data_IF_062181766049
#
_entry.id   IF_062181766049
#
_cell.length_a   1.000
_cell.length_b   1.000
_cell.length_c   1.000
_cell.angle_alpha   90.00
_cell.angle_beta   90.00
_cell.angle_gamma   90.00
#
_symmetry.space_group_name_H-M   'P 1'
#
loop_
_entity.id
_entity.type
_entity.pdbx_description
1 polymer ?
#
# COMPACT_ATOMS: atom_id res chain seq x y z
N UNK A 1 -6.78 -6.37 -14.49
CA UNK A 1 -7.50 -7.44 -15.01
C UNK A 1 -8.92 -7.01 -15.12
N UNK A 2 -9.14 -7.22 -13.59
CA UNK A 2 -11.05 -7.27 -13.04
C UNK A 2 -12.00 -6.53 -14.04
N UNK A 3 -11.43 -4.84 -14.03
CA UNK A 3 -12.15 -4.21 -14.96
C UNK A 3 -12.47 -4.06 -16.19
N UNK A 4 -11.71 -4.73 -16.99
CA UNK A 4 -11.85 -5.10 -18.21
C UNK A 4 -12.45 -6.76 -18.43
N UNK A 5 -12.78 -7.84 -17.52
CA UNK A 5 -13.27 -8.84 -17.13
C UNK A 5 -15.43 -8.19 -17.16
N UNK A 6 -15.59 -7.36 -15.59
CA UNK A 6 -16.47 -7.16 -15.75
C UNK A 6 -17.37 -6.27 -16.71
N UNK A 7 -16.52 -5.31 -17.60
CA UNK A 7 -17.13 -4.66 -18.96
C UNK A 7 -17.50 -5.50 -19.77
N UNK A 8 -16.85 -7.05 -19.87
CA UNK A 8 -16.69 -8.71 -20.80
C UNK A 8 -18.08 -8.68 -20.38
N UNK A 9 -18.56 -9.55 -18.97
CA UNK A 9 -19.62 -9.56 -18.60
C UNK A 9 -21.19 -8.79 -19.01
N UNK A 10 -20.86 -7.55 -18.68
CA UNK A 10 -22.06 -6.68 -19.03
C UNK A 10 -22.30 -6.74 -20.28
N UNK A 11 -21.34 -6.75 -21.32
CA UNK A 11 -21.09 -6.82 -23.15
C UNK A 11 -22.25 -7.94 -23.45
N UNK A 12 -21.55 -9.52 -22.84
CA UNK A 12 -22.40 -10.48 -23.12
C UNK A 12 -23.69 -11.31 -22.44
N UNK A 13 -24.00 -10.81 -21.42
CA UNK A 13 -25.31 -10.43 -20.32
C UNK A 13 -26.11 -9.84 -22.03
N UNK A 14 -25.89 -8.72 -22.27
CA UNK A 14 -26.74 -7.58 -22.82
C UNK A 14 -26.71 -8.21 -24.39
N UNK A 15 -25.67 -8.46 -24.42
CA UNK A 15 -25.62 -9.47 -26.39
C UNK A 15 -27.03 -10.60 -25.95
N UNK A 16 -26.53 -11.37 -24.94
CA UNK A 16 -27.32 -12.79 -24.40
C UNK A 16 -28.66 -12.62 -24.31
N UNK A 17 -29.39 -11.48 -23.95
CA UNK A 17 -30.70 -10.77 -23.76
C UNK A 17 -31.36 -10.22 -25.09
N UNK A 18 -30.30 -9.49 -25.84
CA UNK A 18 -30.64 -9.09 -27.05
C UNK A 18 -30.64 -10.71 -28.39
N UNK A 19 -29.95 -11.55 -28.29
CA UNK A 19 -30.28 -12.92 -29.19
C UNK A 19 -31.37 -13.32 -28.33
N UNK A 20 -32.09 -13.56 -27.23
CA UNK A 20 -33.21 -14.28 -26.76
C UNK A 20 -34.23 -12.98 -27.39
N UNK A 21 -34.18 -11.97 -27.51
CA UNK A 21 -35.31 -11.65 -27.96
C UNK A 21 -35.66 -11.63 -29.57
N UNK A 22 -34.77 -11.36 -30.22
CA UNK A 22 -34.30 -11.60 -31.54
C UNK A 22 -34.78 -13.18 -31.99
N UNK A 23 -34.63 -14.20 -31.31
CA UNK A 23 -35.01 -15.78 -31.00
C UNK A 23 -36.80 -15.69 -30.24
N UNK A 24 -37.16 -14.15 -30.04
CA UNK A 24 -38.76 -14.85 -29.34
C UNK A 24 -39.28 -13.94 -30.58
N UNK A 25 -38.86 -13.37 -31.25
CA UNK A 25 -38.99 -12.69 -32.22
C UNK A 25 -39.66 -13.26 -33.14
N UNK A 26 -38.31 -14.00 -33.64
CA UNK A 26 -38.56 -14.94 -35.12
C UNK A 26 -39.30 -16.01 -34.77
N UNK A 27 -39.72 -16.63 -33.59
CA UNK A 27 -40.93 -17.51 -33.83
C UNK A 27 -42.17 -16.74 -33.53
N UNK A 28 -42.44 -15.67 -33.53
CA UNK A 28 -43.84 -15.18 -33.06
C UNK A 28 -44.12 -14.75 -34.79
N UNK A 29 -42.94 -14.04 -35.52
CA UNK A 29 -43.13 -13.41 -36.73
C UNK A 29 -43.29 -14.42 -37.79
N UNK A 30 -43.46 -15.81 -37.41
CA UNK A 30 -42.88 -16.92 -38.74
C UNK A 30 -43.96 -16.26 -39.64
N UNK A 31 -43.46 -16.46 -41.00
CA UNK A 31 -44.09 -15.98 -41.99
C UNK A 31 -44.35 -14.73 -42.50
N UNK A 32 -43.86 -14.03 -41.45
CA UNK A 32 -43.86 -12.15 -41.99
C UNK A 32 -42.52 -11.45 -42.24
N UNK A 33 -41.53 -11.86 -43.20
CA UNK A 33 -40.12 -11.46 -43.56
C UNK A 33 -40.03 -10.23 -43.19
N UNK A 34 -41.32 -9.61 -43.96
CA UNK A 34 -40.89 -7.89 -43.71
C UNK A 34 -41.05 -7.30 -41.91
N UNK A 35 -41.93 -7.48 -41.27
CA UNK A 35 -42.04 -7.42 -39.76
C UNK A 35 -41.11 -7.88 -39.00
N UNK A 36 -40.12 -9.19 -39.50
CA UNK A 36 -38.88 -9.82 -38.85
C UNK A 36 -37.99 -8.52 -38.99
N UNK A 37 -37.78 -8.26 -40.07
CA UNK A 37 -36.13 -7.35 -40.32
C UNK A 37 -36.15 -6.13 -39.98
N UNK A 38 -37.91 -5.61 -39.79
CA UNK A 38 -37.96 -4.20 -39.05
C UNK A 38 -38.02 -4.32 -37.21
N UNK A 39 -38.27 -5.71 -36.98
CA UNK A 39 -38.17 -6.12 -35.48
C UNK A 39 -36.29 -6.63 -34.97
N UNK A 40 -35.73 -6.82 -35.98
CA UNK A 40 -34.69 -7.34 -35.66
C UNK A 40 -33.44 -5.85 -35.31
N UNK A 41 -33.67 -5.32 -36.80
CA UNK A 41 -33.37 -3.30 -36.69
C UNK A 41 -33.52 -3.12 -35.41
N UNK A 42 -35.03 -3.47 -35.08
CA UNK A 42 -35.07 -2.61 -33.50
C UNK A 42 -34.68 -2.77 -32.29
N UNK A 43 -34.26 -4.42 -32.19
CA UNK A 43 -34.02 -4.88 -31.28
C UNK A 43 -32.15 -4.72 -31.54
N UNK A 44 -31.39 -4.73 -32.71
CA UNK A 44 -29.95 -3.90 -32.32
C UNK A 44 -30.13 -2.57 -32.22
N UNK A 45 -30.66 -1.63 -32.20
CA UNK A 45 -30.59 -0.11 -31.68
C UNK A 45 -31.03 -0.08 -30.81
N UNK A 46 -31.86 -0.96 -29.85
CA UNK A 46 -32.26 -0.83 -28.54
C UNK A 46 -31.10 -1.26 -27.63
N UNK A 47 -30.35 -2.27 -27.86
CA UNK A 47 -29.43 -2.67 -27.22
C UNK A 47 -27.93 -1.90 -27.48
N UNK A 48 -27.94 -1.62 -28.51
CA UNK A 48 -26.79 -0.53 -28.76
C UNK A 48 -27.15 0.68 -27.87
N UNK A 49 -28.45 1.20 -28.07
CA UNK A 49 -28.42 2.25 -26.87
C UNK A 49 -28.85 2.13 -25.54
N UNK A 50 -28.86 0.90 -25.02
CA UNK A 50 -28.89 0.24 -23.74
C UNK A 50 -26.96 -0.22 -23.37
N UNK A 51 -26.75 -0.05 -24.34
CA UNK A 51 -24.54 -0.56 -24.17
C UNK A 51 -24.07 1.08 -23.78
N UNK A 52 -24.49 1.97 -24.59
CA UNK A 52 -24.72 3.50 -24.67
C UNK A 52 -24.95 3.57 -23.08
N UNK A 53 -25.94 3.45 -22.65
CA UNK A 53 -26.14 4.11 -21.21
C UNK A 53 -26.05 3.15 -20.35
N UNK A 54 -25.79 1.96 -20.54
CA UNK A 54 -24.65 1.47 -19.37
C UNK A 54 -23.54 1.75 -19.10
N UNK A 55 -22.88 2.57 -19.96
CA UNK A 55 -21.50 3.27 -19.94
C UNK A 55 -21.43 4.25 -18.40
N UNK A 56 -20.22 4.29 -18.42
CA UNK A 56 -19.49 5.25 -17.34
C UNK A 56 -19.24 6.26 -17.53
N UNK A 57 -19.99 6.89 -19.02
CA UNK A 57 -19.65 8.54 -19.81
C UNK A 57 -21.23 8.82 -19.61
N UNK A 58 -22.25 7.66 -19.80
CA UNK A 58 -23.79 8.10 -19.50
C UNK A 58 -24.39 8.79 -18.66
N UNK A 59 -23.41 8.47 -16.88
CA UNK A 59 -24.12 8.50 -15.80
C UNK A 59 -23.42 9.87 -16.01
N UNK A 60 -22.31 10.46 -16.41
CA UNK A 60 -21.49 12.23 -16.65
C UNK A 60 -22.34 12.96 -16.70
N UNK A 61 -23.42 12.40 -17.72
CA UNK A 61 -24.24 13.20 -18.51
C UNK A 61 -25.07 14.60 -18.31
N UNK A 62 -25.53 15.75 -18.07
CA UNK A 62 -26.27 16.32 -17.79
C UNK A 62 -27.82 16.18 -18.16
N UNK A 63 -28.42 16.66 -17.04
CA UNK A 63 -29.88 16.33 -16.75
C UNK A 63 -30.56 16.15 -17.93
N UNK A 64 -30.57 16.69 -18.57
CA UNK A 64 -31.45 17.23 -20.26
C UNK A 64 -30.93 15.72 -20.94
N UNK A 65 -29.92 15.91 -20.90
CA UNK A 65 -29.11 14.65 -22.20
C UNK A 65 -30.10 13.36 -21.55
N UNK A 66 -29.59 13.29 -20.35
CA UNK A 66 -30.37 11.60 -19.21
C UNK A 66 -31.93 11.79 -19.61
N UNK A 67 -32.34 12.65 -19.58
CA UNK A 67 -33.91 12.30 -19.81
C UNK A 67 -34.54 12.51 -21.53
N UNK A 68 -33.87 13.22 -22.20
CA UNK A 68 -33.74 12.80 -24.01
C UNK A 68 -33.29 11.30 -23.99
N UNK A 69 -32.33 11.20 -23.61
CA UNK A 69 -31.69 9.44 -23.52
C UNK A 69 -32.97 8.64 -23.28
N UNK A 70 -33.58 8.74 -21.79
CA UNK A 70 -34.71 7.42 -21.57
C UNK A 70 -35.68 8.02 -22.48
N UNK A 71 -36.44 9.33 -22.81
CA UNK A 71 -37.36 9.52 -23.69
C UNK A 71 -36.79 8.65 -24.94
N UNK A 72 -35.60 8.92 -25.63
CA UNK A 72 -35.62 7.63 -26.87
C UNK A 72 -35.76 6.57 -26.90
N UNK A 73 -35.58 6.01 -25.66
CA UNK A 73 -35.14 4.49 -25.27
C UNK A 73 -36.78 3.96 -25.14
N UNK A 74 -37.23 4.94 -24.55
CA UNK A 74 -38.92 4.42 -23.93
C UNK A 74 -40.05 4.66 -25.38
N UNK A 75 -39.44 5.57 -26.29
CA UNK A 75 -40.01 5.33 -27.71
C UNK A 75 -39.63 3.73 -28.42
N UNK A 76 -38.46 3.77 -28.36
CA UNK A 76 -37.72 2.45 -28.90
C UNK A 76 -38.31 0.90 -28.10
N UNK A 77 -38.72 1.29 -26.89
CA UNK A 77 -39.34 0.31 -26.28
C UNK A 77 -40.81 -0.35 -26.68
N UNK A 78 -41.69 1.04 -26.89
CA UNK A 78 -43.05 1.04 -26.78
C UNK A 78 -43.69 1.15 -28.07
N UNK A 79 -43.25 2.14 -28.86
CA UNK A 79 -43.56 2.59 -30.44
C UNK A 79 -43.19 0.87 -31.40
N UNK A 80 -42.30 -0.21 -31.14
CA UNK A 80 -42.79 -1.22 -31.98
C UNK A 80 -43.74 -2.56 -31.40
N UNK A 81 -44.89 -1.94 -30.21
CA UNK A 81 -45.50 -2.74 -29.40
C UNK A 81 -46.93 -2.49 -30.24
N UNK A 82 -46.86 -1.20 -30.69
CA UNK A 82 -48.52 -0.80 -31.74
C UNK A 82 -48.05 -1.88 -32.70
N UNK A 83 -47.52 -2.32 -33.70
CA UNK A 83 -47.81 -3.12 -34.66
C UNK A 83 -47.30 -4.92 -34.15
N UNK A 84 -46.20 -4.88 -33.31
CA UNK A 84 -45.64 -6.30 -32.91
C UNK A 84 -46.46 -7.56 -31.87
N UNK A 85 -47.20 -6.53 -31.00
CA UNK A 85 -48.31 -6.86 -30.49
C UNK A 85 -47.10 -7.73 -29.44
N UNK A 86 -47.79 -8.86 -28.86
CA UNK A 86 -46.96 -9.46 -27.86
C UNK A 86 -45.83 -10.00 -28.25
N UNK A 87 -45.27 -9.88 -29.63
CA UNK A 87 -44.09 -10.36 -29.96
C UNK A 87 -42.91 -10.08 -29.16
N UNK A 88 -43.14 -8.21 -28.80
CA UNK A 88 -42.52 -7.46 -28.50
C UNK A 88 -42.74 -7.08 -26.87
N UNK A 89 -43.00 -7.47 -26.03
CA UNK A 89 -43.88 -7.80 -24.67
C UNK A 89 -42.35 -7.91 -23.69
N UNK A 90 -41.52 -8.48 -23.97
CA UNK A 90 -40.16 -8.51 -23.29
C UNK A 90 -39.11 -7.42 -23.30
N UNK A 91 -39.19 -6.37 -24.16
CA UNK A 91 -38.40 -5.86 -24.46
C UNK A 91 -38.02 -4.42 -23.44
N UNK A 92 -39.04 -4.19 -22.10
CA UNK A 92 -39.33 -3.12 -21.42
C UNK A 92 -37.85 -3.21 -20.04
N UNK A 93 -37.24 -4.59 -20.46
CA UNK A 93 -36.12 -4.70 -18.95
C UNK A 93 -35.21 -3.86 -19.22
N UNK A 94 -34.66 -3.74 -19.92
CA UNK A 94 -33.33 -2.55 -20.26
C UNK A 94 -33.90 -1.18 -19.68
N UNK A 95 -35.13 -0.87 -20.37
CA UNK A 95 -35.65 0.35 -19.67
C UNK A 95 -36.18 0.53 -18.43
N UNK A 96 -35.99 -0.51 -17.98
CA UNK A 96 -36.08 -0.52 -16.57
C UNK A 96 -34.87 -0.22 -15.66
N UNK A 97 -33.62 -1.16 -16.04
CA UNK A 97 -32.43 -0.66 -15.97
C UNK A 97 -32.20 0.35 -16.47
N UNK A 98 -32.16 1.37 -17.47
CA UNK A 98 -31.71 2.93 -17.21
C UNK A 98 -32.25 3.46 -16.52
N UNK A 99 -33.73 3.70 -16.05
CA UNK A 99 -34.27 4.76 -15.09
C UNK A 99 -34.02 4.24 -13.93
N UNK A 100 -32.97 3.07 -13.58
CA UNK A 100 -32.29 3.03 -12.10
C UNK A 100 -30.68 3.28 -12.48
N UNK A 101 -30.44 3.29 -13.59
CA UNK A 101 -29.08 4.26 -13.48
C UNK A 101 -28.86 5.61 -13.77
N UNK A 102 -29.96 6.23 -14.85
CA UNK A 102 -29.84 7.60 -14.78
C UNK A 102 -30.78 8.25 -14.15
N UNK A 103 -32.61 7.87 -13.73
CA UNK A 103 -32.90 8.87 -12.98
C UNK A 103 -32.25 9.15 -11.74
N UNK A 104 -32.88 10.66 -11.04
CA UNK A 104 -32.53 10.56 -9.67
C UNK A 104 -32.90 9.48 -8.80
N UNK A 105 -31.98 9.08 -7.51
CA UNK A 105 -32.42 7.82 -6.70
C UNK A 105 -34.09 8.35 -5.98
N UNK A 106 -34.64 9.52 -5.92
CA UNK A 106 -35.72 9.77 -5.32
C UNK A 106 -36.97 9.04 -6.21
N UNK A 107 -36.61 9.28 -7.10
CA UNK A 107 -37.65 8.28 -8.85
C UNK A 107 -37.95 7.50 -9.47
N UNK A 108 -35.95 7.23 -9.43
CA UNK A 108 -35.91 5.46 -9.65
C UNK A 108 -36.92 4.09 -9.49
N UNK A 109 -36.62 4.46 -8.14
CA UNK A 109 -37.44 2.99 -7.56
C UNK A 109 -39.47 3.11 -7.96
N UNK A 110 -39.79 4.46 -7.41
CA UNK A 110 -41.06 4.41 -8.28
C UNK A 110 -41.49 4.58 -9.91
N UNK A 111 -40.44 4.98 -10.67
CA UNK A 111 -40.11 4.56 -12.19
C UNK A 111 -40.31 3.73 -12.79
N UNK A 112 -39.27 2.95 -12.08
CA UNK A 112 -39.42 1.04 -12.30
C UNK A 112 -40.06 0.58 -12.02
N UNK A 113 -41.40 0.92 -10.42
CA UNK A 113 -42.42 0.19 -10.66
C UNK A 113 -43.42 0.66 -11.56
N UNK A 114 -43.35 2.15 -12.01
CA UNK A 114 -44.13 2.07 -12.86
C UNK A 114 -43.96 1.53 -14.71
N UNK A 115 -43.12 1.64 -14.84
CA UNK A 115 -42.85 0.69 -15.72
C UNK A 115 -43.26 -0.39 -16.09
N UNK A 116 -42.71 -1.50 -15.15
CA UNK A 116 -43.21 -2.38 -14.90
C UNK A 116 -44.51 -2.94 -14.73
N UNK A 117 -45.40 -2.18 -13.84
CA UNK A 117 -47.07 -1.66 -13.83
C UNK A 117 -47.73 -1.35 -15.42
N UNK A 118 -46.97 -0.62 -16.13
CA UNK A 118 -47.37 0.19 -17.48
C UNK A 118 -47.73 -1.56 -18.27
N UNK A 119 -46.32 -2.36 -18.38
CA UNK A 119 -46.19 -3.83 -19.05
C UNK A 119 -46.90 -4.52 -19.02
N UNK A 120 -47.30 -5.29 -17.63
CA UNK A 120 -48.50 -5.79 -16.81
C UNK A 120 -50.13 -5.46 -17.03
N UNK A 121 -50.16 -4.15 -16.91
CA UNK A 121 -51.04 -3.79 -17.69
C UNK A 121 -51.62 -3.63 -18.65
N UNK A 122 -50.42 -3.36 -19.71
CA UNK A 122 -50.93 -3.73 -21.15
C UNK A 122 -51.06 -5.21 -21.83
N UNK A 123 -50.24 -6.18 -20.76
CA UNK A 123 -50.18 -7.35 -21.09
C UNK A 123 -51.97 -8.17 -20.90
N UNK A 124 -52.49 -7.94 -19.58
CA UNK A 124 -53.96 -7.80 -19.36
C UNK A 124 -55.40 -7.66 -20.03
N UNK A 125 -54.54 -6.11 -20.54
CA UNK A 125 -55.34 -5.38 -21.72
C UNK A 125 -55.82 -6.41 -22.76
N UNK A 126 -54.68 -7.08 -23.57
CA UNK A 126 -54.71 -7.65 -24.82
C UNK A 126 -55.24 -8.99 -24.36
N UNK A 127 -55.69 -9.18 -23.45
CA UNK A 127 -56.34 -11.00 -23.10
C UNK A 127 -55.27 -11.91 -22.81
N UNK A 128 -54.45 -11.50 -22.37
CA UNK A 128 -52.96 -12.94 -22.26
C UNK A 128 -53.23 -13.60 -21.18
N UNK A 129 -52.78 -14.88 -20.94
CA UNK A 129 -53.06 -15.89 -20.04
C UNK A 129 -52.37 -15.33 -19.01
N UNK A 130 -53.08 -15.91 -17.51
CA UNK A 130 -52.04 -15.41 -16.48
C UNK A 130 -50.79 -15.76 -16.47
N UNK A 131 -50.33 -17.15 -17.32
CA UNK A 131 -48.92 -17.07 -17.14
C UNK A 131 -48.25 -16.12 -17.90
N UNK A 132 -48.94 -15.80 -19.11
CA UNK A 132 -48.32 -14.97 -20.31
C UNK A 132 -48.00 -13.62 -19.40
N UNK A 133 -49.04 -13.01 -18.56
CA UNK A 133 -48.76 -11.85 -17.86
C UNK A 133 -47.68 -11.88 -16.90
N UNK A 134 -47.78 -13.01 -15.89
CA UNK A 134 -47.03 -13.49 -14.89
C UNK A 134 -45.06 -12.85 -15.40
N UNK A 135 -45.21 -14.03 -16.68
CA UNK A 135 -44.27 -14.12 -17.43
C UNK A 135 -43.45 -12.97 -17.64
N UNK A 136 -43.92 -11.80 -18.52
CA UNK A 136 -43.75 -10.59 -19.20
C UNK A 136 -43.71 -9.62 -17.83
N UNK A 137 -44.06 -9.70 -16.97
CA UNK A 137 -43.84 -8.60 -15.78
C UNK A 137 -42.84 -9.05 -14.74
N UNK A 138 -42.44 -10.27 -14.46
CA UNK A 138 -41.03 -11.30 -14.06
C UNK A 138 -40.16 -10.97 -14.83
N UNK A 139 -40.06 -11.17 -15.82
CA UNK A 139 -39.10 -11.17 -16.93
C UNK A 139 -38.55 -9.45 -16.92
N UNK A 140 -39.42 -9.01 -17.37
CA UNK A 140 -39.61 -7.53 -17.53
C UNK A 140 -38.20 -6.60 -15.67
N UNK A 141 -38.58 -7.28 -14.96
CA UNK A 141 -38.33 -6.57 -13.45
C UNK A 141 -37.22 -7.50 -13.14
N UNK A 142 -36.69 -8.51 -13.66
CA UNK A 142 -35.55 -9.47 -13.37
C UNK A 142 -35.21 -8.69 -14.20
N UNK A 143 -34.75 -8.69 -15.20
CA UNK A 143 -33.76 -7.92 -16.88
C UNK A 143 -33.65 -6.84 -16.21
N UNK A 144 -34.07 -6.22 -15.73
CA UNK A 144 -33.96 -4.55 -15.40
C UNK A 144 -33.08 -4.69 -14.27
N UNK A 145 -33.53 -5.49 -13.41
CA UNK A 145 -32.47 -5.65 -12.15
C UNK A 145 -31.31 -6.32 -12.43
N UNK A 146 -30.88 -7.02 -13.15
CA UNK A 146 -30.00 -7.53 -13.30
C UNK A 146 -28.96 -6.87 -14.19
N UNK A 147 -29.42 -6.54 -15.08
CA UNK A 147 -28.57 -5.24 -15.96
C UNK A 147 -28.09 -3.69 -15.10
N UNK A 148 -29.06 -3.91 -14.02
CA UNK A 148 -28.91 -2.89 -12.89
C UNK A 148 -27.79 -3.01 -12.22
N UNK A 149 -28.26 -4.11 -11.56
CA UNK A 149 -27.38 -4.77 -10.62
C UNK A 149 -25.60 -5.20 -11.10
N UNK A 150 -25.61 -5.66 -12.44
CA UNK A 150 -24.45 -5.80 -12.51
C UNK A 150 -23.50 -4.93 -13.47
N UNK A 151 -24.03 -3.85 -13.66
CA UNK A 151 -23.64 -2.22 -14.07
C UNK A 151 -23.25 -1.71 -12.58
N UNK A 152 -24.07 -1.73 -11.98
CA UNK A 152 -24.08 -0.80 -10.35
C UNK A 152 -22.84 -1.78 -10.01
N UNK A 153 -22.25 -2.84 -9.79
CA UNK A 153 -21.57 -3.63 -9.53
C UNK A 153 -19.90 -3.45 -9.74
N UNK A 154 -20.01 -3.29 -11.00
CA UNK A 154 -18.57 -3.06 -12.16
C UNK A 154 -18.24 -1.97 -11.97
N UNK A 155 -19.15 -0.74 -11.62
CA UNK A 155 -18.56 0.44 -11.27
C UNK A 155 -18.18 0.89 -9.87
N UNK A 156 -18.92 -0.08 -8.67
CA UNK A 156 -18.24 -0.23 -7.71
C UNK A 156 -17.02 -0.69 -7.06
N UNK A 157 -16.76 -1.93 -8.11
CA UNK A 157 -15.48 -2.56 -8.39
C UNK A 157 -14.41 -1.21 -8.91
N UNK A 158 -14.55 -0.56 -9.67
CA UNK A 158 -13.60 0.29 -10.24
C UNK A 158 -13.67 1.14 -9.03
N UNK A 159 -14.84 1.94 -8.23
CA UNK A 159 -14.83 3.03 -7.49
C UNK A 159 -13.37 2.67 -6.35
N UNK A 160 -13.97 1.44 -5.65
CA UNK A 160 -13.01 0.61 -4.55
C UNK A 160 -11.18 0.35 -4.88
N UNK A 161 -11.54 0.14 -6.02
CA UNK A 161 -9.83 -0.11 -6.81
C UNK A 161 -9.50 1.52 -7.37
N UNK A 162 -9.99 2.31 -7.38
CA UNK A 162 -9.36 3.72 -7.86
C UNK A 162 -9.19 4.55 -6.70
N UNK A 163 -10.26 4.22 -5.81
CA UNK A 163 -9.57 4.37 -4.27
C UNK A 163 -8.79 4.16 -3.38
N UNK A 164 -8.21 2.11 -3.59
CA UNK A 164 -6.81 1.93 -3.10
C UNK A 164 -5.65 2.21 -3.68
N UNK A 165 -5.98 2.31 -4.87
CA UNK A 165 -4.48 2.89 -5.57
C UNK A 165 -4.45 4.06 -5.13
N UNK A 166 -5.33 5.16 -4.75
CA UNK A 166 -5.24 6.41 -4.42
C UNK A 166 -4.71 6.32 -2.95
N UNK A 167 -4.91 5.37 -1.81
CA UNK A 167 -4.90 5.09 -0.35
C UNK A 167 -3.40 5.09 -0.47
N UNK A 168 -3.10 4.04 -1.38
CA UNK A 168 -1.44 3.59 -1.83
C UNK A 168 -0.51 4.82 -1.91
N UNK A 169 -0.85 5.65 -3.01
CA UNK A 169 0.04 6.46 -3.49
C UNK A 169 0.07 7.86 -1.89
N UNK A 170 -0.94 8.18 -1.52
CA UNK A 170 -1.54 8.75 -0.10
C UNK A 170 -0.37 8.60 1.10
N UNK A 171 0.12 6.85 1.33
CA UNK A 171 0.70 6.33 2.07
C UNK A 171 2.04 6.69 1.68
N UNK A 172 2.30 6.43 0.51
CA UNK A 172 3.93 6.42 0.23
C UNK A 172 4.27 7.88 0.16
N UNK A 173 3.37 8.88 0.08
CA UNK A 173 3.65 10.36 -0.03
C UNK A 173 3.65 10.52 1.81
N UNK A 174 2.93 10.18 2.61
CA UNK A 174 3.09 10.39 3.70
C UNK A 174 4.33 9.65 4.37
N UNK A 175 4.86 8.98 3.95
CA UNK A 175 6.38 8.07 4.43
C UNK A 175 7.13 8.51 3.86
N UNK A 176 7.01 9.43 2.69
CA UNK A 176 8.11 10.38 1.92
C UNK A 176 8.22 11.85 2.57
N UNK A 177 7.15 12.16 3.52
CA UNK A 177 6.90 13.56 4.45
C UNK A 177 7.51 13.20 5.59
N UNK A 178 7.27 11.81 6.13
CA UNK A 178 7.89 11.49 7.82
C UNK A 178 9.46 11.62 7.30
N UNK A 179 10.21 10.85 6.21
CA UNK A 179 11.58 10.74 5.89
C UNK A 179 12.00 11.44 6.00
N UNK A 180 11.57 12.62 5.16
CA UNK A 180 12.09 13.85 5.08
C UNK A 180 12.55 14.88 5.97
N UNK A 181 11.27 14.69 7.35
CA UNK A 181 11.48 15.49 8.52
C UNK A 181 12.17 15.01 9.05
N UNK A 182 12.55 13.37 9.25
CA UNK A 182 13.32 12.81 10.49
C UNK A 182 14.81 12.68 9.56
N UNK A 183 15.17 13.21 8.78
CA UNK A 183 16.34 13.51 8.05
C UNK A 183 16.25 14.67 8.02
N UNK A 184 15.58 15.73 8.34
CA UNK A 184 15.92 17.20 8.91
C UNK A 184 16.35 17.45 9.84
N UNK A 185 16.00 17.05 10.54
CA UNK A 185 15.60 16.76 12.16
C UNK A 185 17.45 16.11 13.15
N UNK A 186 17.15 15.06 12.18
CA UNK A 186 18.93 14.49 12.70
C UNK A 186 20.01 15.30 12.02
N UNK A 187 19.82 15.98 10.31
CA UNK A 187 20.74 17.07 9.92
C UNK A 187 20.97 18.20 10.93
N UNK A 188 20.08 18.60 11.22
CA UNK A 188 19.29 20.01 11.56
C UNK A 188 20.40 19.96 13.41
N UNK A 189 20.50 18.59 13.80
CA UNK A 189 21.09 19.12 15.31
C UNK A 189 22.89 18.61 15.01
N UNK A 190 22.93 17.71 14.23
CA UNK A 190 24.30 17.23 13.67
C UNK A 190 25.22 19.08 13.30
N UNK A 191 24.48 19.62 12.39
CA UNK A 191 25.31 21.12 11.62
C UNK A 191 24.97 21.92 12.38
N UNK A 192 23.97 22.23 13.11
CA UNK A 192 24.33 22.90 14.43
C UNK A 192 25.37 23.10 15.19
N UNK A 193 25.62 22.01 16.09
CA UNK A 193 26.43 20.91 16.76
C UNK A 193 27.99 21.20 16.21
N UNK A 194 28.50 21.00 14.86
CA UNK A 194 29.48 21.59 14.26
C UNK A 194 29.67 23.02 14.08
N UNK A 195 28.45 23.85 14.13
CA UNK A 195 28.49 25.36 13.55
C UNK A 195 28.87 25.85 15.09
N UNK A 196 28.35 25.30 15.46
CA UNK A 196 28.80 25.80 17.58
C UNK A 196 29.77 25.40 18.08
N UNK A 197 30.72 23.97 18.01
CA UNK A 197 32.11 23.88 17.67
C UNK A 197 32.96 24.77 16.69
N UNK A 198 32.52 24.93 15.96
CA UNK A 198 34.04 25.70 14.73
C UNK A 198 34.00 27.04 15.37
N UNK A 199 32.83 27.69 16.14
CA UNK A 199 32.95 28.55 16.34
C UNK A 199 33.46 28.91 17.60
N UNK A 200 33.69 27.99 18.79
CA UNK A 200 34.29 27.15 19.91
C UNK A 200 36.32 27.63 19.37
N UNK A 201 36.28 26.50 18.48
CA UNK A 201 37.78 26.64 17.94
C UNK A 201 38.26 27.62 17.42
N UNK A 202 37.29 28.69 17.14
CA UNK A 202 38.21 30.38 16.59
C UNK A 202 38.16 30.70 17.50
N UNK A 203 37.51 31.00 18.44
CA UNK A 203 37.88 31.87 20.10
C UNK A 203 39.15 31.07 20.90
N UNK A 204 39.58 29.97 20.55
CA UNK A 204 40.44 28.55 21.12
C UNK A 204 41.74 28.72 20.39
N UNK A 205 41.91 28.93 19.16
CA UNK A 205 42.79 28.64 18.44
C UNK A 205 44.15 29.96 18.88
N UNK A 206 43.78 30.78 19.27
CA UNK A 206 44.84 31.33 19.53
C UNK A 206 45.38 31.37 21.28
N UNK A 207 44.67 31.19 21.84
CA UNK A 207 44.76 31.14 23.75
C UNK A 207 44.94 30.09 24.23
N UNK A 208 44.34 28.69 23.38
CA UNK A 208 44.13 27.16 23.91
C UNK A 208 44.33 26.49 23.20
N UNK A 209 45.35 26.42 21.82
CA UNK A 209 45.23 25.80 20.42
C UNK A 209 45.50 24.45 21.17
N UNK A 210 45.98 23.63 22.53
CA UNK A 210 45.67 21.89 22.34
C UNK A 210 43.97 21.79 22.68
N UNK A 211 43.41 22.33 23.66
CA UNK A 211 41.69 22.51 23.13
C UNK A 211 41.50 22.54 22.07
N UNK A 212 41.91 23.56 21.54
CA UNK A 212 40.97 23.86 20.05
C UNK A 212 41.32 22.42 19.11
N UNK A 213 42.46 21.77 19.17
CA UNK A 213 43.15 20.56 18.65
C UNK A 213 41.31 19.12 18.74
N UNK A 214 41.29 19.49 19.84
CA UNK A 214 39.97 18.23 20.74
C UNK A 214 38.81 18.21 20.21
N UNK A 215 38.50 19.98 19.88
CA UNK A 215 37.54 20.41 19.09
C UNK A 215 37.31 20.29 17.72
N UNK A 216 38.25 20.25 17.34
CA UNK A 216 38.46 19.74 15.94
C UNK A 216 38.03 18.14 15.64
N UNK A 217 38.84 17.48 16.44
CA UNK A 217 39.00 16.11 16.49
C UNK A 217 37.27 15.43 17.15
N UNK A 218 36.67 16.62 17.98
CA UNK A 218 34.87 16.39 18.15
C UNK A 218 34.12 16.34 16.97
N UNK A 219 34.55 17.29 15.86
CA UNK A 219 33.76 17.96 14.84
C UNK A 219 33.97 16.90 13.91
N UNK A 220 34.86 16.61 13.58
CA UNK A 220 35.29 15.21 13.01
C UNK A 220 34.23 14.07 13.32
N UNK A 221 34.42 13.68 14.66
CA UNK A 221 33.27 12.53 15.43
C UNK A 221 32.10 12.73 14.73
N UNK A 222 31.65 13.70 15.03
CA UNK A 222 30.30 14.40 15.00
C UNK A 222 29.52 14.09 13.67
N UNK A 223 30.72 14.87 12.70
CA UNK A 223 30.67 14.51 11.39
C UNK A 223 30.26 13.10 10.60
N UNK A 224 30.89 12.41 11.44
CA UNK A 224 30.92 11.00 10.90
C UNK A 224 29.58 10.36 10.84
N UNK A 225 29.40 10.85 12.51
CA UNK A 225 27.90 10.28 12.62
C UNK A 225 27.07 10.23 12.35
N UNK A 226 27.14 11.90 11.65
CA UNK A 226 25.94 12.94 10.88
C UNK A 226 26.02 11.77 9.52
N UNK A 227 26.53 11.31 8.97
CA UNK A 227 26.58 11.06 7.51
C UNK A 227 26.82 9.45 7.75
N UNK A 228 26.78 7.87 9.05
CA UNK A 228 26.57 7.33 8.90
C UNK A 228 24.73 7.51 9.36
N UNK A 229 24.34 8.01 10.11
CA UNK A 229 23.06 8.34 10.35
C UNK A 229 22.04 8.12 9.34
N UNK A 230 22.06 9.18 8.61
CA UNK A 230 22.00 9.43 7.21
C UNK A 230 21.77 8.16 6.06
N UNK A 231 23.09 7.57 6.16
CA UNK A 231 23.29 6.44 5.43
C UNK A 231 22.42 5.34 6.01
N UNK A 232 22.05 4.71 7.31
CA UNK A 232 21.60 4.57 7.43
C UNK A 232 19.86 4.55 7.16
N UNK A 233 19.42 5.73 7.22
CA UNK A 233 17.69 6.64 7.37
C UNK A 233 17.48 6.27 5.26
N UNK A 234 18.86 6.35 4.83
CA UNK A 234 18.63 6.75 3.51
C UNK A 234 18.65 5.61 2.79
N UNK A 235 19.26 4.05 3.25
CA UNK A 235 18.93 2.76 2.73
C UNK A 235 18.03 2.57 3.35
N UNK A 236 17.06 2.77 4.09
CA UNK A 236 15.48 2.26 4.21
C UNK A 236 15.25 0.91 4.91
N UNK A 237 15.97 1.02 5.83
CA UNK A 237 16.58 -0.33 6.68
C UNK A 237 16.17 -1.43 5.84
N UNK A 238 16.19 -1.22 4.52
CA UNK A 238 15.93 -2.58 3.47
C UNK A 238 17.04 -3.07 3.41
N UNK A 239 18.27 -1.80 2.91
CA UNK A 239 19.04 -2.79 2.01
C UNK A 239 20.72 -2.93 2.97
N UNK A 240 20.42 -3.51 4.02
CA UNK A 240 21.52 -4.48 4.62
C UNK A 240 21.28 -5.34 4.33
N UNK A 241 21.30 -6.48 3.56
CA UNK A 241 21.30 -8.03 4.10
C UNK A 241 22.58 -8.51 4.75
N UNK A 242 22.44 -9.48 5.27
CA UNK A 242 23.34 -9.94 5.43
C UNK A 242 24.37 -10.79 4.34
N UNK A 243 24.03 -11.09 2.95
CA UNK A 243 24.47 -12.00 2.32
C UNK A 243 25.01 -10.52 1.06
N UNK A 244 24.75 -9.72 1.21
CA UNK A 244 25.08 -8.36 0.80
C UNK A 244 26.38 -7.90 1.09
N UNK A 245 26.33 -7.60 2.10
CA UNK A 245 27.04 -7.42 3.24
C UNK A 245 28.49 -8.28 2.93
N UNK A 246 27.92 -9.51 3.36
CA UNK A 246 29.14 -10.17 2.68
C UNK A 246 30.09 -10.03 1.53
N UNK A 247 29.58 -9.94 0.34
CA UNK A 247 29.66 -9.68 -0.71
C UNK A 247 30.53 -8.59 -0.80
N UNK A 248 30.22 -7.75 -0.33
CA UNK A 248 30.87 -6.44 -0.12
C UNK A 248 32.08 -6.14 0.86
N UNK A 249 32.52 -7.40 2.05
CA UNK A 249 33.42 -7.69 3.03
C UNK A 249 34.35 -8.66 2.11
N UNK A 250 34.29 -9.61 0.92
CA UNK A 250 35.05 -10.49 0.54
C UNK A 250 36.04 -9.40 -0.12
N UNK A 251 35.00 -8.09 -1.28
CA UNK A 251 36.22 -7.17 -1.80
C UNK A 251 36.52 -6.26 -1.27
N UNK A 252 36.29 -6.09 -0.12
CA UNK A 252 37.35 -5.02 0.69
C UNK A 252 38.20 -5.48 1.47
N UNK A 253 38.66 -7.08 1.98
CA UNK A 253 39.22 -7.97 2.77
C UNK A 253 40.55 -7.98 1.79
N UNK A 254 39.75 -8.59 -0.15
CA UNK A 254 40.71 -8.95 -0.85
C UNK A 254 41.68 -7.28 -1.89
N UNK A 255 40.61 -6.54 -1.21
CA UNK A 255 41.39 -4.93 -1.57
C UNK A 255 42.76 -4.86 -0.69
N UNK A 256 42.48 -5.41 0.74
CA UNK A 256 43.67 -5.45 1.70
C UNK A 256 44.66 -6.59 2.03
N UNK A 257 44.67 -7.44 0.67
CA UNK A 257 44.95 -8.49 0.68
C UNK A 257 45.17 -9.46 1.62
N UNK A 258 44.10 -9.30 2.14
CA UNK A 258 43.41 -10.89 3.51
C UNK A 258 42.82 -11.63 2.82
N UNK A 259 43.06 -12.89 3.32
CA UNK A 259 42.50 -14.22 2.60
C UNK A 259 40.79 -14.41 3.22
N UNK A 260 39.95 -14.14 3.09
CA UNK A 260 38.50 -13.97 3.28
C UNK A 260 37.68 -15.71 3.23
N UNK A 261 37.50 -16.03 4.26
CA UNK A 261 36.78 -17.54 3.57
C UNK A 261 35.59 -16.85 4.27
N UNK A 262 34.16 -17.35 3.68
CA UNK A 262 33.08 -16.95 3.92
C UNK A 262 31.70 -17.88 3.57
N UNK A 263 31.12 -18.09 4.38
CA UNK A 263 30.19 -19.50 4.08
C UNK A 263 28.98 -18.65 5.33
N UNK A 264 27.61 -18.52 4.17
CA UNK A 264 26.89 -17.75 4.87
C UNK A 264 25.19 -19.18 4.39
N UNK A 265 24.94 -19.94 5.69
CA UNK A 265 24.07 -20.60 5.60
C UNK A 265 23.01 -20.53 6.57
N UNK A 266 21.95 -19.75 5.74
CA UNK A 266 21.28 -18.86 6.81
C UNK A 266 19.71 -18.32 6.42
N UNK A 267 19.73 -19.16 4.56
CA UNK A 267 18.02 -18.45 4.49
C UNK A 267 17.95 -17.21 4.79
N UNK A 268 16.42 -17.04 4.09
CA UNK A 268 16.16 -15.63 4.35
C UNK A 268 15.66 -15.23 5.54
N UNK A 269 15.98 -14.18 6.29
CA UNK A 269 15.72 -13.85 7.41
C UNK A 269 14.89 -12.29 7.95
N UNK A 270 14.40 -12.72 8.85
CA UNK A 270 13.87 -11.29 9.34
C UNK A 270 14.31 -10.11 9.40
N UNK A 271 13.63 -9.02 8.62
CA UNK A 271 14.54 -7.90 8.12
C UNK A 271 15.38 -7.18 9.16
N UNK A 272 14.80 -6.88 10.65
CA UNK A 272 15.12 -6.36 11.33
C UNK A 272 16.46 -7.01 11.75
N UNK A 273 16.61 -8.95 11.92
CA UNK A 273 17.14 -9.51 12.75
C UNK A 273 18.91 -9.52 11.35
N UNK A 274 18.88 -9.44 9.96
CA UNK A 274 18.99 -9.19 9.05
C UNK A 274 20.55 -8.19 8.81
N UNK A 275 19.51 -7.03 9.00
CA UNK A 275 19.96 -5.62 9.12
C UNK A 275 20.72 -5.52 10.47
N UNK A 276 20.67 -6.12 11.64
CA UNK A 276 21.38 -6.29 12.68
C UNK A 276 22.87 -7.00 12.25
N UNK A 277 22.13 -8.26 11.76
CA UNK A 277 24.09 -9.07 12.08
C UNK A 277 24.48 -8.44 10.51
N UNK A 278 24.19 -7.52 9.45
CA UNK A 278 24.65 -7.32 8.44
C UNK A 278 25.99 -5.99 9.21
N UNK A 279 24.94 -5.34 9.82
CA UNK A 279 25.78 -4.41 10.83
C UNK A 279 26.72 -4.77 11.39
N UNK A 280 26.35 -6.04 12.51
CA UNK A 280 27.80 -6.92 12.76
C UNK A 280 28.76 -6.98 12.17
N UNK A 281 28.65 -7.75 11.29
CA UNK A 281 29.87 -8.38 10.11
C UNK A 281 30.50 -7.00 9.15
N UNK A 282 29.75 -5.57 9.04
CA UNK A 282 30.71 -4.63 8.66
C UNK A 282 31.20 -3.97 9.75
N UNK A 283 30.96 -3.88 10.70
CA UNK A 283 31.80 -3.03 12.10
C UNK A 283 32.67 -4.03 12.59
N UNK A 284 32.86 -5.51 12.90
CA UNK A 284 33.49 -6.46 12.99
C UNK A 284 34.45 -6.26 11.67
N UNK A 285 34.65 -6.28 10.68
CA UNK A 285 35.07 -6.58 9.45
C UNK A 285 36.45 -5.26 9.76
N UNK A 286 35.21 -3.95 9.72
CA UNK A 286 36.21 -3.13 9.86
C UNK A 286 37.21 -2.64 11.42
N UNK A 287 36.74 -3.36 12.57
CA UNK A 287 37.69 -3.54 13.52
C UNK A 287 38.74 -4.13 13.07
N UNK A 288 38.68 -5.68 12.86
CA UNK A 288 39.59 -6.28 12.00
C UNK A 288 40.46 -5.94 11.20
N UNK A 289 40.28 -5.37 10.55
CA UNK A 289 41.32 -4.20 9.52
C UNK A 289 42.03 -3.07 10.15
N UNK A 290 41.04 -2.80 10.84
CA UNK A 290 41.95 -0.90 11.90
C UNK A 290 42.92 -1.86 12.70
N UNK A 291 42.91 -2.90 13.52
CA UNK A 291 43.47 -2.98 14.50
C UNK A 291 43.82 -4.40 15.25
N UNK A 292 44.11 -5.38 13.70
CA UNK A 292 44.83 -6.34 14.08
C UNK A 292 45.67 -6.80 12.63
N UNK A 293 47.08 -7.19 12.66
CA UNK A 293 47.50 -7.45 11.33
C UNK A 293 47.05 -9.01 11.07
N UNK A 294 46.10 -8.78 10.60
CA UNK A 294 44.96 -9.86 9.80
C UNK A 294 46.16 -10.18 8.33
N UNK A 295 45.97 -12.07 8.38
CA UNK A 295 46.51 -12.24 6.91
C UNK A 295 45.48 -13.38 6.30
N UNK A 296 44.24 -13.64 7.40
CA UNK A 296 43.20 -14.66 7.10
C UNK A 296 41.75 -14.43 8.39
N UNK A 297 40.81 -14.30 7.54
CA UNK A 297 39.68 -14.12 8.37
C UNK A 297 38.50 -15.29 8.15
N UNK A 298 38.09 -15.91 9.09
CA UNK A 298 36.74 -16.84 8.74
C UNK A 298 35.71 -16.30 9.25
N UNK A 299 34.83 -16.03 8.19
CA UNK A 299 33.21 -15.46 8.49
C UNK A 299 32.11 -16.31 8.45
N UNK A 300 31.46 -16.83 9.13
CA UNK A 300 30.51 -18.09 8.98
C UNK A 300 28.87 -17.59 9.50
N UNK A 301 27.64 -17.58 8.74
CA UNK A 301 26.44 -17.57 9.31
C UNK A 301 25.78 -19.10 9.18
N UNK A 302 25.42 -19.43 10.46
CA UNK A 302 24.42 -20.41 10.02
C UNK A 302 23.52 -20.51 11.11
N UNK A 303 22.21 -21.17 10.84
CA UNK A 303 20.92 -21.60 11.70
C UNK A 303 21.10 -22.65 12.56
N UNK A 304 21.05 -22.95 14.03
CA UNK A 304 20.96 -23.57 14.81
C UNK A 304 19.26 -23.62 15.33
N UNK A 305 18.23 -24.13 15.08
CA UNK A 305 17.18 -24.27 15.44
C UNK A 305 16.63 -23.34 15.52
N UNK A 306 16.18 -22.30 16.36
CA UNK A 306 15.74 -20.97 16.23
C UNK A 306 16.32 -19.63 16.33
N UNK A 307 17.40 -20.07 16.61
CA UNK A 307 18.52 -18.96 16.58
C UNK A 307 19.78 -18.92 15.33
N UNK A 308 20.11 -17.31 14.70
CA UNK A 308 20.92 -17.43 14.18
C UNK A 308 22.06 -16.89 14.79
N UNK A 309 23.66 -17.37 13.75
CA UNK A 309 24.58 -17.21 14.84
C UNK A 309 26.04 -16.56 13.23
N UNK A 310 26.28 -15.90 13.76
CA UNK A 310 27.20 -15.22 12.76
C UNK A 310 28.65 -14.84 13.53
N UNK A 311 29.71 -15.68 13.42
CA UNK A 311 30.70 -15.81 13.67
C UNK A 311 31.67 -15.63 12.77
N UNK A 312 32.89 -14.09 13.50
CA UNK A 312 33.80 -13.56 12.46
C UNK A 312 35.49 -14.10 13.62
N UNK A 313 36.13 -14.62 12.66
CA UNK A 313 37.53 -14.94 13.62
C UNK A 313 38.93 -14.83 12.18
N UNK A 314 39.84 -13.62 13.49
CA UNK A 314 40.87 -13.59 12.57
C UNK A 314 42.18 -13.77 13.03
N UNK A 315 43.30 -14.30 12.21
CA UNK A 315 44.84 -14.33 13.27
C UNK A 315 45.55 -12.72 13.01
N UNK A 316 46.20 -12.85 13.94
CA UNK A 316 47.35 -11.74 14.10
C UNK A 316 46.75 -10.48 14.68
N UNK A 317 46.53 -11.07 16.28
CA UNK A 317 46.48 -10.22 17.36
C UNK A 317 47.12 -10.31 18.25
N UNK A 318 47.96 -9.27 18.83
CA UNK A 318 48.84 -9.48 19.73
C UNK A 318 48.13 -9.17 21.08
N UNK A 319 48.69 -10.25 21.88
CA UNK A 319 48.07 -10.61 22.89
C UNK A 319 48.45 -9.76 24.53
N UNK A 320 49.45 -8.83 24.13
CA UNK A 320 49.75 -7.97 25.01
C UNK A 320 48.86 -6.59 25.32
N UNK A 321 48.20 -6.17 24.56
CA UNK A 321 47.47 -4.88 24.23
C UNK A 321 45.68 -4.92 24.90
N UNK A 322 45.20 -5.94 25.35
CA UNK A 322 43.72 -5.54 25.61
C UNK A 322 43.87 -6.24 27.11
N UNK A 323 44.68 -5.45 28.09
CA UNK A 323 44.48 -6.15 29.15
C UNK A 323 43.42 -4.79 29.60
N UNK A 324 41.75 -5.20 30.29
CA UNK A 324 41.20 -4.41 31.15
C UNK A 324 41.18 -2.77 30.60
N UNK A 325 40.71 -2.47 29.18
CA UNK A 325 40.42 -1.06 29.16
C UNK A 325 38.55 -1.18 28.87
N UNK A 326 37.85 -0.87 30.04
CA UNK A 326 36.65 -0.54 30.36
C UNK A 326 35.92 0.92 28.59
N UNK A 327 36.73 0.61 28.06
CA UNK A 327 36.72 1.70 26.64
C UNK A 327 36.21 0.35 25.41
N UNK A 328 34.87 0.26 25.41
CA UNK A 328 34.20 -0.75 24.60
C UNK A 328 34.07 0.59 23.43
N UNK A 329 34.95 0.59 22.45
CA UNK A 329 35.05 1.71 21.40
C UNK A 329 33.13 1.86 20.92
N UNK A 330 33.27 2.81 20.67
CA UNK A 330 31.67 3.58 20.45
C UNK A 330 30.57 2.42 19.37
N UNK A 331 31.58 1.96 18.66
CA UNK A 331 30.67 0.78 17.42
C UNK A 331 30.58 -0.48 18.31
N UNK A 332 31.31 -1.52 19.12
CA UNK A 332 31.08 -2.79 19.55
C UNK A 332 30.01 -2.47 21.02
N UNK A 333 30.25 -1.55 21.34
CA UNK A 333 28.80 -1.26 22.80
C UNK A 333 27.68 -0.56 22.22
N UNK A 334 27.42 -0.16 21.04
CA UNK A 334 25.97 0.28 20.27
C UNK A 334 25.49 -0.74 19.37
N UNK A 335 26.61 -2.12 18.99
CA UNK A 335 26.27 -3.34 18.28
C UNK A 335 25.83 -4.18 19.50
N UNK A 336 26.11 -4.04 20.14
CA UNK A 336 26.19 -5.20 22.09
C UNK A 336 24.12 -4.37 22.02
N UNK A 337 24.08 -3.47 22.20
CA UNK A 337 22.87 -2.60 22.75
C UNK A 337 21.78 -3.04 21.78
N UNK A 338 22.25 -2.98 20.10
CA UNK A 338 21.38 -3.24 19.32
C UNK A 338 20.91 -4.93 18.67
N UNK A 339 22.10 -5.76 19.48
CA UNK A 339 21.53 -6.92 19.00
C UNK A 339 20.35 -7.16 20.55
N UNK A 340 20.87 -6.80 21.89
CA UNK A 340 20.29 -6.94 23.61
C UNK A 340 18.43 -5.94 22.80
N UNK A 341 18.57 -5.41 21.69
CA UNK A 341 16.77 -5.05 21.84
C UNK A 341 16.52 -6.22 20.98
N UNK A 342 17.12 -7.01 20.26
CA UNK A 342 16.39 -7.92 19.37
C UNK A 342 16.36 -9.09 20.00
N UNK A 343 16.64 -9.94 21.46
CA UNK A 343 17.05 -10.67 22.44
C UNK A 343 17.98 -11.18 21.76
N UNK A 344 19.17 -10.96 21.22
CA UNK A 344 20.54 -11.38 20.62
C UNK A 344 21.61 -10.83 21.63
N UNK A 345 22.73 -11.36 21.34
CA UNK A 345 23.62 -11.32 22.35
C UNK A 345 24.94 -11.49 21.26
N UNK A 346 25.81 -10.47 21.84
CA UNK A 346 27.13 -10.08 21.01
C UNK A 346 28.14 -10.72 22.30
N UNK A 347 29.03 -11.25 21.83
CA UNK A 347 30.73 -11.99 22.32
C UNK A 347 31.61 -11.43 21.63
N UNK A 348 32.60 -11.06 22.45
CA UNK A 348 33.90 -10.47 21.44
C UNK A 348 35.04 -10.43 22.60
N UNK A 349 35.52 -11.51 22.09
CA UNK A 349 37.26 -11.98 23.11
C UNK A 349 38.36 -12.60 22.16
N UNK A 350 40.10 -12.31 22.63
CA UNK A 350 40.98 -13.34 22.02
C UNK A 350 40.80 -14.37 22.62
N UNK A 351 40.54 -14.90 21.57
CA UNK A 351 41.00 -16.86 22.03
C UNK A 351 42.84 -17.32 22.35
N UNK A 352 42.97 -18.00 23.16
CA UNK A 352 44.16 -18.47 23.28
C UNK A 352 45.06 -19.00 21.71
N UNK A 353 45.95 -18.41 21.80
CA UNK A 353 46.58 -18.94 20.21
C UNK A 353 46.60 -17.28 19.63
N UNK A 354 46.32 -16.02 20.09
CA UNK A 354 46.50 -14.66 19.26
C UNK A 354 45.50 -14.62 18.07
N UNK A 355 44.41 -15.30 18.40
CA UNK A 355 42.97 -14.81 17.04
C UNK A 355 41.77 -14.40 18.05
N UNK A 356 41.54 -13.28 17.00
CA UNK A 356 39.99 -12.50 17.68
C UNK A 356 38.83 -13.27 16.88
N UNK A 357 37.74 -13.67 17.91
CA UNK A 357 36.38 -14.13 17.43
C UNK A 357 35.63 -13.03 18.13
N UNK A 358 34.49 -13.00 17.01
CA UNK A 358 33.04 -12.08 17.30
C UNK A 358 32.33 -13.02 17.00
N UNK A 359 31.32 -13.12 17.85
CA UNK A 359 29.89 -14.14 17.67
C UNK A 359 28.60 -13.47 18.04
N UNK A 360 28.15 -13.34 17.36
CA UNK A 360 26.52 -12.47 17.52
C UNK A 360 25.55 -13.39 17.23
N UNK A 361 24.44 -13.86 17.96
CA UNK A 361 23.54 -14.80 17.95
C UNK A 361 22.21 -13.50 18.05
N UNK A 362 21.06 -14.00 17.08
CA UNK A 362 19.92 -13.66 17.02
C UNK A 362 18.84 -14.31 17.17
N UNK A 363 17.53 -14.32 17.38
CA UNK A 363 16.33 -15.15 17.49
C UNK A 363 16.27 -14.93 16.19
N UNK A 364 15.49 -16.29 15.56
CA UNK A 364 15.10 -15.82 13.81
C UNK A 364 13.60 -15.00 13.60
N UNK A 365 13.25 -14.99 15.12
CA UNK A 365 11.79 -14.41 15.14
C UNK A 365 12.31 -13.59 16.15
N UNK A 366 12.85 -12.03 16.05
CA UNK A 366 12.43 -11.10 17.16
C UNK A 366 11.96 -10.97 18.21
N UNK A 367 11.56 -10.75 19.53
CA UNK A 367 10.60 -10.17 20.21
C UNK A 367 10.08 -8.85 19.82
N UNK A 368 8.63 -8.88 19.47
CA UNK A 368 8.57 -7.51 18.98
C UNK A 368 8.71 -6.66 20.21
N UNK A 369 9.42 -5.78 20.07
CA UNK A 369 9.15 -4.65 21.04
C UNK A 369 8.16 -4.47 21.68
N UNK A 370 7.93 -4.76 23.06
CA UNK A 370 6.89 -4.10 23.75
C UNK A 370 6.31 -3.29 23.42
N UNK A 371 5.14 -2.46 23.21
CA UNK A 371 4.76 -1.28 23.37
C UNK A 371 4.65 -0.47 24.27
N UNK A 372 5.83 0.41 24.04
CA UNK A 372 6.17 1.16 25.46
C UNK A 372 4.97 1.59 25.77
N UNK A 373 4.47 1.20 26.80
CA UNK A 373 3.00 1.87 27.54
C UNK A 373 2.99 3.32 26.87
N UNK A 374 1.67 3.48 26.60
CA UNK A 374 1.71 4.74 26.56
C UNK A 374 1.31 5.55 28.10
N UNK A 375 2.86 5.99 28.34
CA UNK A 375 2.30 6.74 29.14
C UNK A 375 1.53 7.81 29.41
N UNK A 376 0.47 7.97 30.01
CA UNK A 376 -0.65 8.71 30.15
C UNK A 376 0.21 10.32 30.25
N UNK A 377 -0.62 11.30 29.43
CA UNK A 377 0.69 12.29 30.06
C UNK A 377 -0.11 12.56 31.27
N UNK A 378 0.91 12.94 31.89
CA UNK A 378 0.91 13.13 33.45
C UNK A 378 0.21 14.68 33.37
N UNK A 379 -1.12 14.99 33.75
CA UNK A 379 -1.96 16.34 33.92
C UNK A 379 -0.81 16.72 34.81
N UNK A 380 -0.48 17.87 34.21
CA UNK A 380 0.52 18.89 35.35
C UNK A 380 -0.51 19.42 35.92
N UNK A 381 -0.22 19.32 37.22
CA UNK A 381 -0.92 19.86 38.53
C UNK A 381 0.29 20.65 38.53
N UNK A 382 -0.21 21.76 37.76
CA UNK A 382 0.67 22.95 37.78
C UNK A 382 0.17 24.10 39.07
N UNK A 383 0.84 24.15 39.99
CA UNK A 383 0.21 25.13 41.30
C UNK A 383 -0.50 26.62 40.32
N UNK A 384 -1.51 26.85 41.58
CA UNK A 384 -2.12 28.00 40.71
C UNK A 384 -1.68 29.47 40.67
N UNK A 385 -2.26 30.09 39.64
CA UNK A 385 -2.35 31.77 39.53
C UNK A 385 -3.59 31.89 39.19
N UNK A 386 -4.73 32.63 39.93
CA UNK A 386 -6.24 32.79 39.41
C UNK A 386 -5.99 34.14 38.71
N UNK A 387 -6.94 33.99 37.85
CA UNK A 387 -6.98 34.82 37.13
C UNK A 387 -8.09 34.97 36.89
N UNK A 388 -8.70 35.82 37.51
CA UNK A 388 -10.54 36.15 37.39
C UNK A 388 -10.72 37.07 35.98
N UNK A 389 -11.71 36.26 35.55
CA UNK A 389 -12.31 36.55 34.17
C UNK A 389 -14.16 36.89 34.66
N UNK A 390 -14.27 37.62 35.08
CA UNK A 390 -15.13 37.81 35.04
C UNK A 390 -16.18 38.01 33.52
N UNK A 391 -16.99 36.82 33.28
CA UNK A 391 -17.98 36.86 32.21
C UNK A 391 -19.68 37.51 32.72
N UNK A 392 -19.98 38.84 32.60
CA UNK A 392 -21.49 39.58 32.67
C UNK A 392 -22.34 38.62 31.89
N UNK A 393 -23.43 38.29 32.34
CA UNK A 393 -24.52 37.37 31.46
C UNK A 393 -25.33 37.96 30.84
N UNK A 394 -26.22 37.52 29.85
CA UNK A 394 -27.36 37.89 29.54
C UNK A 394 -28.23 36.65 29.31
N UNK A 395 -29.26 36.30 30.22
CA UNK A 395 -30.37 35.22 29.42
C UNK A 395 -31.71 36.13 28.18
N UNK A 396 -31.92 34.77 28.02
CA UNK A 396 -33.39 35.00 26.56
C UNK A 396 -32.94 35.07 25.13
N UNK A 397 -33.47 34.24 24.17
CA UNK A 397 -34.40 33.86 24.53
C UNK A 397 -35.02 32.31 23.78
#
# INVERSE_FOLDING_TARGET
MAPRLAQGIVVVVLSGYGIITALNAEYALRGRTRELIVCEAAVLVLYAVQLVLTSARARRWSAGRKCAALAVQFVLTFLPVVWLDLAWGSVAGPLCASVLLLAPPRIAWPAFGVVSLVVVWWAVGKGGTVLDVAYVGISTALTGLVIYGLTRLTDLVHEVHEARAEMARMAVNQERLRFARDLHDLLGYSLSAISLKCELITRLVVNNPERARDEVASVLGVSRQALADVRMVASGYRDMSLASEAQSVVSVMAAADVRAEVDIDCGRLHPLVDTVLATALREGVTNILRHSKVQSCLIRATVEGETVELVLENDGVDAIGLSDSADRGSGLGNLDARLTAIGGVLSAGVESKGRFRLTARAPLRPAAPEPAELVEPQRYRGAGITADVRVSGNPAA
#
